data_IF_786982519541
#
_entry.id   IF_786982519541
#
_cell.length_a   1.000
_cell.length_b   1.000
_cell.length_c   1.000
_cell.angle_alpha   90.00
_cell.angle_beta   90.00
_cell.angle_gamma   90.00
#
_symmetry.space_group_name_H-M   'P 1'
#
loop_
_entity.id
_entity.type
_entity.pdbx_description
1 polymer ?
#
# COMPACT_ATOMS: atom_id res chain seq x y z
N UNK A 1 18.08 7.36 -10.47
CA UNK A 1 18.85 8.08 -9.38
C UNK A 1 18.92 7.92 -7.98
N UNK A 2 19.82 7.58 -7.53
CA UNK A 2 19.87 7.09 -6.08
C UNK A 2 19.99 8.32 -5.37
N UNK A 3 19.22 9.28 -4.73
CA UNK A 3 19.95 10.28 -3.71
C UNK A 3 20.03 9.35 -2.18
N UNK A 4 20.86 10.05 -1.63
CA UNK A 4 20.67 9.44 -0.54
C UNK A 4 19.86 7.99 0.18
N UNK A 5 20.39 6.86 -0.67
CA UNK A 5 19.71 5.37 -0.81
C UNK A 5 18.38 5.58 -0.85
N UNK A 6 17.77 6.92 -0.95
CA UNK A 6 16.08 6.77 -1.37
C UNK A 6 16.12 6.92 -2.92
N UNK A 7 14.67 6.09 -2.90
CA UNK A 7 14.30 6.23 -4.65
C UNK A 7 13.63 7.48 -4.67
N UNK A 8 13.55 8.52 -5.76
CA UNK A 8 12.97 9.58 -6.32
C UNK A 8 11.89 9.05 -6.70
N UNK A 9 10.75 9.92 -6.58
CA UNK A 9 9.07 10.14 -6.63
C UNK A 9 9.41 10.49 -8.17
N UNK A 10 8.41 9.82 -9.50
CA UNK A 10 8.32 9.76 -10.63
C UNK A 10 7.61 11.37 -10.85
N UNK A 11 7.96 11.96 -9.94
CA UNK A 11 6.78 13.38 -10.45
C UNK A 11 7.45 14.25 -9.32
N UNK A 12 6.96 15.62 -9.24
CA UNK A 12 7.54 16.69 -8.44
C UNK A 12 6.43 16.80 -7.20
N UNK A 13 6.71 16.31 -5.95
CA UNK A 13 5.71 16.74 -5.21
C UNK A 13 4.73 18.18 -5.18
N UNK A 14 5.57 18.58 -4.87
CA UNK A 14 5.05 20.36 -4.59
C UNK A 14 4.31 20.57 -6.08
N UNK A 15 4.68 20.36 -6.86
CA UNK A 15 3.80 20.64 -7.86
C UNK A 15 1.92 19.54 -7.86
N UNK A 16 2.60 18.48 -7.24
CA UNK A 16 0.97 17.53 -6.98
C UNK A 16 0.34 18.19 -5.87
N UNK A 17 1.48 18.76 -4.55
CA UNK A 17 0.28 19.46 -3.83
C UNK A 17 -0.26 21.13 -4.15
N UNK A 18 0.39 21.68 -5.05
CA UNK A 18 0.06 22.81 -5.11
C UNK A 18 -1.78 22.66 -6.25
N UNK A 19 -1.53 21.38 -6.91
CA UNK A 19 -2.47 20.88 -7.83
C UNK A 19 -3.60 20.79 -7.08
N UNK A 20 -3.70 19.66 -6.21
CA UNK A 20 -4.30 19.35 -5.38
C UNK A 20 -5.13 20.08 -4.05
N UNK A 21 -4.26 21.45 -3.71
CA UNK A 21 -4.59 22.67 -2.84
C UNK A 21 -6.08 23.32 -3.82
N UNK A 22 -5.58 23.91 -5.10
CA UNK A 22 -5.90 24.54 -5.69
C UNK A 22 -7.80 24.05 -6.40
N UNK A 23 -7.23 22.29 -6.55
CA UNK A 23 -8.22 21.69 -6.85
C UNK A 23 -9.41 21.33 -5.92
N UNK A 24 -9.31 21.16 -4.64
CA UNK A 24 -9.95 20.79 -3.71
C UNK A 24 -9.57 21.34 -2.05
N UNK A 25 -10.37 22.67 -2.12
CA UNK A 25 -10.17 23.21 -0.35
C UNK A 25 -10.14 22.81 0.70
N UNK A 26 -10.79 21.44 0.55
CA UNK A 26 -10.79 20.91 1.84
C UNK A 26 -10.11 19.73 1.99
N UNK A 27 -9.59 19.45 0.77
CA UNK A 27 -8.30 18.67 0.82
C UNK A 27 -7.05 19.73 0.73
N UNK A 28 -7.06 21.03 0.59
CA UNK A 28 -5.61 21.63 0.69
C UNK A 28 -5.93 22.41 2.12
N UNK A 29 -6.95 22.01 3.32
CA UNK A 29 -7.02 22.03 4.56
C UNK A 29 -6.30 20.82 5.28
N UNK A 30 -6.74 19.64 4.58
CA UNK A 30 -5.90 18.69 5.23
C UNK A 30 -4.50 18.16 4.81
N UNK A 31 -4.39 18.92 3.80
CA UNK A 31 -2.34 19.04 3.42
C UNK A 31 -2.19 19.63 4.71
N UNK A 32 -2.89 20.90 4.85
CA UNK A 32 -2.03 21.89 5.83
C UNK A 32 -1.34 21.64 7.02
N UNK A 33 -3.21 20.79 7.35
CA UNK A 33 -3.11 19.95 8.54
C UNK A 33 -2.07 19.20 8.75
N UNK A 34 -1.72 18.14 7.78
CA UNK A 34 -1.23 17.10 8.13
C UNK A 34 0.48 17.43 7.89
N UNK A 35 0.82 18.17 7.73
CA UNK A 35 2.44 18.60 7.23
C UNK A 35 2.64 18.33 5.94
N UNK A 36 3.99 18.06 5.92
CA UNK A 36 4.58 17.43 4.87
C UNK A 36 4.22 16.15 4.10
N UNK A 37 4.61 16.43 3.10
CA UNK A 37 4.54 14.82 2.10
C UNK A 37 5.48 13.65 2.03
N UNK A 38 5.28 12.66 2.64
CA UNK A 38 6.94 12.03 2.89
C UNK A 38 6.76 10.74 2.73
N UNK A 39 5.98 10.32 1.45
CA UNK A 39 5.72 9.15 1.04
C UNK A 39 7.08 8.37 0.49
N UNK A 40 7.68 7.10 1.15
CA UNK A 40 8.96 6.86 0.95
C UNK A 40 7.90 5.23 -0.28
N UNK A 41 9.09 5.30 -1.48
CA UNK A 41 9.28 4.31 -2.45
C UNK A 41 9.66 3.19 -1.27
N UNK A 42 9.07 1.63 -1.44
CA UNK A 42 9.97 0.84 -0.82
C UNK A 42 11.06 -0.01 -1.93
N UNK A 43 12.00 -0.94 -0.94
CA UNK A 43 13.15 -1.53 -1.75
C UNK A 43 12.74 -1.91 -3.39
N UNK A 44 13.78 -1.66 -4.12
CA UNK A 44 13.84 -2.18 -5.73
C UNK A 44 13.63 -3.39 -5.80
N UNK A 45 13.04 -4.00 -5.56
CA UNK A 45 12.66 -5.61 -5.55
C UNK A 45 11.92 -6.05 -7.11
N UNK A 46 11.54 -6.78 -7.67
CA UNK A 46 10.53 -7.07 -8.58
C UNK A 46 9.86 -6.82 -8.45
N UNK A 47 8.81 -7.24 -9.52
CA UNK A 47 7.26 -7.07 -9.52
C UNK A 47 6.89 -8.77 -8.34
N UNK A 48 8.23 -9.19 -8.72
CA UNK A 48 7.73 -10.87 -8.17
C UNK A 48 8.03 -10.85 -6.99
N UNK A 49 8.86 -10.55 -6.37
CA UNK A 49 9.60 -10.73 -5.19
C UNK A 49 8.17 -9.67 -4.11
N UNK A 50 8.38 -8.23 -5.03
CA UNK A 50 7.29 -7.35 -3.74
C UNK A 50 5.78 -8.20 -3.84
N UNK A 51 5.71 -9.16 -4.80
CA UNK A 51 4.38 -9.64 -4.51
C UNK A 51 4.66 -10.85 -3.59
N UNK A 52 5.63 -11.62 -3.52
CA UNK A 52 5.89 -12.54 -2.61
C UNK A 52 5.76 -11.96 -1.41
N UNK A 53 6.20 -10.96 -0.56
CA UNK A 53 6.53 -10.30 -0.22
C UNK A 53 4.48 -9.58 0.57
N UNK A 54 4.37 -9.30 -0.69
CA UNK A 54 2.71 -8.87 0.00
C UNK A 54 1.99 -10.39 0.45
N UNK A 55 2.20 -11.21 -0.68
CA UNK A 55 1.47 -12.84 0.01
C UNK A 55 1.99 -13.43 1.71
N UNK A 56 3.24 -12.91 1.69
CA UNK A 56 3.54 -13.72 3.03
C UNK A 56 3.06 -12.74 4.34
N UNK A 57 2.59 -11.25 3.76
CA UNK A 57 2.10 -10.43 5.22
C UNK A 57 1.04 -10.53 5.10
N UNK A 58 -0.01 -11.13 4.43
CA UNK A 58 -1.20 -11.20 4.44
C UNK A 58 -1.91 -11.52 5.78
N UNK A 59 -2.96 -10.79 5.97
CA UNK A 59 -3.57 -12.06 7.37
C UNK A 59 -2.73 -12.00 8.84
N UNK A 60 -1.14 -10.98 8.80
CA UNK A 60 -0.43 -11.63 10.21
C UNK A 60 0.44 -10.33 10.50
N UNK A 61 0.36 -10.06 11.82
CA UNK A 61 1.12 -8.88 12.47
C UNK A 61 2.73 -8.97 12.13
N UNK A 62 2.58 -7.64 11.82
CA UNK A 62 4.29 -7.85 10.61
C UNK A 62 5.30 -8.29 11.49
N UNK A 63 5.70 -8.75 12.92
CA UNK A 63 6.56 -9.18 13.61
C UNK A 63 6.66 -10.71 13.48
N UNK A 64 5.08 -11.54 12.72
CA UNK A 64 4.90 -12.86 12.58
C UNK A 64 5.23 -13.03 11.22
N UNK A 65 4.73 -12.05 10.28
CA UNK A 65 5.51 -11.94 8.94
C UNK A 65 6.94 -12.06 8.40
N UNK A 66 7.21 -10.89 9.43
CA UNK A 66 8.79 -11.07 9.06
C UNK A 66 9.43 -11.93 9.56
N UNK A 67 8.82 -12.90 10.69
CA UNK A 67 9.77 -14.07 10.98
C UNK A 67 9.82 -15.15 10.06
N UNK A 68 8.89 -15.55 9.35
CA UNK A 68 8.02 -16.58 8.43
C UNK A 68 8.94 -15.74 7.17
N UNK A 69 8.89 -14.56 6.70
CA UNK A 69 9.56 -14.07 5.62
C UNK A 69 11.27 -14.01 5.60
N UNK A 70 11.56 -13.80 6.75
CA UNK A 70 13.29 -14.52 7.00
C UNK A 70 13.26 -15.54 7.11
N UNK A 71 12.43 -16.87 7.11
CA UNK A 71 12.73 -18.17 7.30
C UNK A 71 12.60 -18.57 5.92
N UNK A 72 11.70 -17.94 5.30
CA UNK A 72 11.41 -18.59 3.53
C UNK A 72 13.01 -18.11 2.76
N UNK A 73 13.55 -16.83 3.24
CA UNK A 73 14.61 -16.31 2.48
C UNK A 73 16.05 -17.43 2.76
N UNK A 74 15.58 -17.86 4.08
CA UNK A 74 16.73 -18.67 4.17
C UNK A 74 17.27 -20.22 3.53
N UNK A 75 15.91 -20.53 3.15
CA UNK A 75 15.71 -21.12 2.23
C UNK A 75 16.42 -21.73 0.82
N UNK A 76 17.06 -20.17 0.30
CA UNK A 76 17.29 -19.56 -0.69
C UNK A 76 18.83 -18.94 -0.53
N UNK A 77 18.99 -18.95 0.52
CA UNK A 77 20.81 -18.18 0.62
C UNK A 77 20.72 -16.51 1.49
N UNK A 78 19.44 -16.87 1.81
CA UNK A 78 18.90 -15.05 2.63
C UNK A 78 18.82 -14.42 1.11
N UNK A 79 18.55 -14.75 0.32
CA UNK A 79 17.73 -13.76 -1.08
C UNK A 79 16.58 -14.74 -1.52
N UNK A 80 16.03 -13.24 -2.41
CA UNK A 80 14.94 -13.71 -2.68
C UNK A 80 14.92 -15.01 -3.87
N UNK A 81 13.93 -15.89 -3.58
CA UNK A 81 13.93 -16.97 -4.54
C UNK A 81 13.47 -16.65 -5.78
N UNK A 82 14.30 -17.30 -7.10
CA UNK A 82 14.31 -17.56 -8.11
C UNK A 82 13.22 -17.75 -8.28
N UNK A 83 12.11 -17.27 -9.24
CA UNK A 83 10.65 -18.09 -9.47
C UNK A 83 10.68 -19.55 -9.60
N UNK A 84 11.51 -20.14 -10.59
CA UNK A 84 11.56 -21.55 -10.51
C UNK A 84 11.84 -22.00 -9.28
N UNK A 85 13.16 -21.80 -8.69
CA UNK A 85 13.42 -22.33 -7.42
C UNK A 85 12.31 -22.32 -6.39
N UNK A 86 11.17 -21.58 -6.65
CA UNK A 86 10.10 -21.21 -5.58
C UNK A 86 8.98 -22.56 -5.92
N UNK A 87 9.17 -22.54 -7.25
CA UNK A 87 8.15 -23.96 -7.83
C UNK A 87 8.59 -25.46 -7.43
N UNK A 88 10.21 -25.29 -7.61
CA UNK A 88 10.55 -26.74 -7.20
C UNK A 88 10.91 -26.94 -5.81
N UNK A 89 10.72 -26.09 -4.93
CA UNK A 89 10.96 -26.58 -3.47
C UNK A 89 9.22 -26.86 -3.29
N UNK A 90 9.87 -27.79 -2.29
CA UNK A 90 8.39 -28.65 -1.83
C UNK A 90 8.15 -28.22 -0.89
N UNK A 91 6.60 -28.28 -0.99
CA UNK A 91 5.59 -27.75 0.24
C UNK A 91 5.63 -28.11 1.53
N UNK A 92 6.56 -28.87 1.83
CA UNK A 92 6.38 -29.14 3.43
C UNK A 92 7.85 -28.50 3.79
N UNK A 93 8.73 -27.84 2.86
CA UNK A 93 9.72 -26.49 3.31
C UNK A 93 8.98 -25.67 3.65
N UNK A 94 8.46 -24.92 2.64
CA UNK A 94 7.42 -24.12 2.90
C UNK A 94 6.63 -23.86 3.95
N UNK A 95 5.91 -25.26 4.51
CA UNK A 95 5.02 -25.22 5.54
C UNK A 95 5.90 -25.51 7.04
N UNK A 96 7.44 -25.88 7.25
CA UNK A 96 8.20 -25.99 8.01
C UNK A 96 8.79 -24.35 8.27
N UNK A 97 8.45 -23.75 7.23
CA UNK A 97 9.26 -21.73 7.09
C UNK A 97 8.03 -21.64 7.95
N UNK A 98 6.90 -21.87 7.63
CA UNK A 98 5.25 -21.61 8.49
C UNK A 98 4.57 -20.65 7.88
N UNK A 99 4.59 -21.23 6.19
CA UNK A 99 3.75 -20.74 5.27
C UNK A 99 2.57 -21.60 5.44
N UNK A 100 1.47 -20.82 5.56
CA UNK A 100 0.11 -21.91 5.32
C UNK A 100 -0.08 -22.20 3.84
N UNK A 101 -0.50 -23.51 3.63
CA UNK A 101 -1.36 -24.12 2.32
C UNK A 101 -1.63 -22.85 1.60
N UNK A 102 -2.38 -21.98 1.72
CA UNK A 102 -3.21 -21.58 0.77
C UNK A 102 -1.87 -20.33 0.01
N UNK A 103 -1.21 -19.86 1.17
CA UNK A 103 0.11 -18.95 0.65
C UNK A 103 0.63 -19.86 0.05
N UNK A 104 1.57 -20.77 0.19
CA UNK A 104 2.29 -22.00 -0.82
C UNK A 104 1.47 -21.91 -1.98
N UNK A 105 -0.12 -21.95 -2.18
CA UNK A 105 -0.70 -22.86 -3.20
C UNK A 105 0.04 -20.35 -4.44
N UNK A 106 -0.86 -19.66 -3.83
CA UNK A 106 -0.25 -18.51 -4.12
C UNK A 106 1.09 -17.94 -4.62
N UNK A 107 1.92 -18.68 -3.61
CA UNK A 107 3.37 -18.11 -4.34
C UNK A 107 3.73 -19.10 -5.37
N UNK A 108 3.65 -20.02 -5.80
CA UNK A 108 3.77 -21.16 -6.55
C UNK A 108 2.61 -20.54 -7.90
N UNK A 109 2.11 -19.98 -7.91
CA UNK A 109 0.98 -19.16 -9.13
C UNK A 109 1.41 -18.04 -9.24
N UNK A 110 2.45 -17.33 -8.22
CA UNK A 110 2.87 -16.39 -8.84
C UNK A 110 4.39 -16.54 -9.50
N UNK A 111 5.04 -17.46 -8.79
CA UNK A 111 6.48 -18.31 -9.85
C UNK A 111 6.21 -18.48 -11.03
N UNK A 112 5.14 -19.09 -11.45
CA UNK A 112 4.40 -19.79 -12.57
C UNK A 112 3.78 -18.13 -13.69
N UNK A 113 3.10 -17.56 -12.98
CA UNK A 113 3.09 -16.17 -13.72
C UNK A 113 4.07 -15.06 -13.86
N UNK A 114 4.94 -15.56 -13.36
CA UNK A 114 6.37 -14.84 -14.02
C UNK A 114 6.75 -15.61 -14.93
N UNK A 115 7.26 -16.87 -14.73
CA UNK A 115 7.46 -17.20 -15.90
C UNK A 115 7.07 -17.44 -17.12
N UNK A 116 5.59 -17.13 -16.84
CA UNK A 116 5.00 -16.99 -18.45
C UNK A 116 4.94 -16.09 -18.98
N UNK A 117 5.34 -14.63 -18.21
CA UNK A 117 5.66 -13.55 -18.31
C UNK A 117 3.97 -12.74 -17.89
N UNK A 118 3.05 -12.81 -17.57
CA UNK A 118 1.79 -12.45 -17.17
C UNK A 118 2.44 -11.44 -15.93
N UNK A 119 2.85 -11.95 -14.57
CA UNK A 119 3.81 -11.05 -14.30
C UNK A 119 5.23 -10.58 -15.18
N UNK A 120 5.00 -8.82 -14.99
CA UNK A 120 5.98 -8.54 -15.94
C UNK A 120 7.18 -8.25 -14.92
N UNK A 121 8.38 -7.88 -15.98
CA UNK A 121 9.66 -7.90 -15.68
C UNK A 121 9.47 -6.37 -14.87
N UNK A 122 11.13 -6.26 -14.12
CA UNK A 122 10.64 -4.72 -13.44
C UNK A 122 10.97 -3.77 -14.49
N UNK A 123 11.31 -3.53 -15.54
CA UNK A 123 11.62 -2.90 -16.73
C UNK A 123 10.51 -2.96 -17.43
N UNK A 124 9.60 -3.91 -17.42
CA UNK A 124 8.34 -3.92 -18.80
C UNK A 124 7.10 -3.01 -17.94
N UNK A 125 7.25 -3.87 -16.45
CA UNK A 125 5.86 -2.92 -15.20
C UNK A 125 6.05 -1.68 -15.66
N UNK A 126 7.46 -0.47 -16.21
CA UNK A 126 7.41 0.75 -15.49
C UNK A 126 6.88 1.48 -16.90
N UNK A 127 6.65 0.48 -17.99
CA UNK A 127 6.12 1.04 -19.61
C UNK A 127 4.49 0.74 -19.80
N UNK A 128 3.90 0.01 -18.79
CA UNK A 128 2.32 -0.63 -18.68
C UNK A 128 1.91 0.48 -18.14
N UNK A 129 0.26 0.85 -18.73
CA UNK A 129 -0.94 1.68 -18.19
C UNK A 129 -1.15 0.88 -16.41
N UNK A 130 -1.62 1.56 -15.51
CA UNK A 130 -2.29 1.35 -14.76
C UNK A 130 -3.11 -0.09 -14.82
N UNK A 131 -4.40 0.48 -15.33
CA UNK A 131 -5.35 -0.61 -15.33
C UNK A 131 -4.35 -2.01 -16.05
N UNK A 132 -3.90 -1.84 -16.96
CA UNK A 132 -2.91 -3.38 -17.71
C UNK A 132 -2.54 -4.16 -16.58
N UNK A 133 -1.69 -3.03 -15.48
CA UNK A 133 -0.70 -3.78 -14.48
C UNK A 133 -1.84 -4.55 -13.51
N UNK A 134 -3.14 -4.05 -13.48
CA UNK A 134 -4.14 -4.34 -12.41
C UNK A 134 -4.72 -5.29 -12.94
N UNK A 135 -4.91 -5.45 -13.99
CA UNK A 135 -5.68 -6.53 -14.96
C UNK A 135 -4.74 -8.08 -14.78
N UNK A 136 -3.34 -7.31 -15.16
CA UNK A 136 -2.67 -8.96 -15.23
C UNK A 136 -2.20 -9.72 -13.69
N UNK A 137 -1.78 -8.72 -13.02
CA UNK A 137 -0.93 -8.72 -11.99
C UNK A 137 -2.67 -9.42 -11.10
N UNK A 138 -3.73 -9.05 -10.95
CA UNK A 138 -4.97 -9.86 -10.15
C UNK A 138 -5.20 -11.09 -10.68
N UNK A 139 -4.65 -11.17 -11.50
CA UNK A 139 -5.07 -12.66 -12.05
C UNK A 139 -4.01 -14.08 -11.19
N UNK A 140 -2.92 -13.29 -10.52
CA UNK A 140 -2.55 -14.52 -9.69
C UNK A 140 -3.14 -14.44 -8.21
N UNK A 141 -2.88 -15.90 -7.83
CA UNK A 141 -4.21 -16.31 -6.74
C UNK A 141 -3.69 -15.80 -5.33
N UNK A 142 -4.79 -15.27 -4.93
CA UNK A 142 -4.69 -14.44 -3.92
C UNK A 142 -3.95 -13.05 -3.71
N UNK A 143 -3.99 -12.38 -4.67
CA UNK A 143 -3.92 -10.85 -5.06
C UNK A 143 -5.09 -10.48 -5.98
N UNK A 144 -5.52 -9.46 -5.21
CA UNK A 144 -6.40 -8.78 -5.43
C UNK A 144 -6.40 -7.15 -5.88
N UNK A 145 -6.89 -6.49 -6.52
CA UNK A 145 -6.73 -5.15 -7.28
C UNK A 145 -6.41 -3.88 -5.91
N UNK A 146 -6.59 -4.54 -4.63
CA UNK A 146 -5.83 -3.61 -3.76
C UNK A 146 -4.41 -3.57 -3.36
N UNK A 147 -4.39 -4.90 -3.66
CA UNK A 147 -2.64 -5.76 -3.39
C UNK A 147 -2.02 -4.50 -5.05
N UNK A 148 -2.41 -4.90 -5.96
CA UNK A 148 -1.99 -4.28 -6.85
C UNK A 148 -1.88 -2.90 -6.76
N UNK A 149 -2.79 -2.02 -6.13
CA UNK A 149 -3.14 -0.48 -5.85
C UNK A 149 -2.05 -0.13 -4.94
N UNK A 150 -1.49 -0.62 -3.68
CA UNK A 150 -0.62 -0.58 -3.23
C UNK A 150 1.14 -0.83 -3.68
N UNK A 151 0.89 -1.25 -4.40
CA UNK A 151 2.68 -1.81 -5.40
C UNK A 151 2.44 -1.06 -5.92
N UNK A 152 1.52 -0.62 -7.20
CA UNK A 152 1.54 0.74 -7.82
C UNK A 152 2.42 2.48 -6.82
N UNK A 153 1.62 2.42 -5.76
CA UNK A 153 1.20 3.34 -5.14
C UNK A 153 3.02 3.69 -4.17
N UNK A 154 3.43 2.40 -3.60
CA UNK A 154 4.30 2.00 -2.59
C UNK A 154 5.94 1.45 -3.46
N UNK A 155 5.18 0.63 -4.14
CA UNK A 155 6.66 0.35 -4.76
C UNK A 155 6.88 1.42 -6.06
N UNK A 156 6.02 1.30 -7.46
CA UNK A 156 6.09 1.96 -8.90
C UNK A 156 6.38 3.55 -8.54
N UNK A 157 5.71 4.16 -7.49
CA UNK A 157 5.51 5.57 -7.30
C UNK A 157 4.42 6.56 -7.91
N UNK A 158 3.47 5.40 -8.53
CA UNK A 158 2.13 5.79 -9.80
C UNK A 158 1.91 6.76 -9.06
N UNK A 159 1.47 8.33 -9.77
CA UNK A 159 0.74 9.42 -9.52
C UNK A 159 -0.67 9.53 -8.84
N UNK A 160 -1.19 8.71 -9.88
CA UNK A 160 -2.90 8.51 -10.18
C UNK A 160 -3.46 7.72 -9.84
N UNK A 161 -3.21 6.65 -8.61
CA UNK A 161 -3.87 5.58 -7.95
C UNK A 161 -4.31 6.27 -7.32
N UNK A 162 -6.02 5.02 -6.91
CA UNK A 162 -6.78 6.26 -6.12
C UNK A 162 -7.78 4.61 -5.67
N UNK A 163 -6.82 3.99 -4.03
CA UNK A 163 -7.49 2.84 -3.64
C UNK A 163 -8.54 3.09 -2.93
N UNK A 164 -10.32 2.76 -3.70
CA UNK A 164 -11.43 3.32 -3.61
C UNK A 164 -11.90 2.19 -2.47
N UNK A 165 -11.28 1.00 -2.54
CA UNK A 165 -11.77 -0.49 -1.21
C UNK A 165 -10.77 0.02 0.32
N UNK A 166 -9.72 0.82 0.22
CA UNK A 166 -9.22 0.74 1.02
C UNK A 166 -9.67 0.99 1.93
N UNK A 167 -10.18 0.64 3.68
CA UNK A 167 -10.33 0.97 4.73
C UNK A 167 -10.04 2.77 5.04
N UNK A 168 -8.89 2.86 5.52
CA UNK A 168 -7.97 3.65 5.20
C UNK A 168 -8.21 5.10 4.61
N UNK A 169 -8.57 4.71 3.51
CA UNK A 169 -8.86 5.89 2.58
C UNK A 169 -10.20 6.33 2.58
N UNK A 170 -11.22 5.43 2.40
CA UNK A 170 -12.20 5.61 2.99
C UNK A 170 -12.69 6.26 3.93
N UNK A 171 -12.22 5.80 5.33
CA UNK A 171 -12.12 6.08 6.87
C UNK A 171 -11.99 8.28 6.34
N UNK A 172 -10.75 8.14 5.81
CA UNK A 172 -9.93 9.38 5.91
C UNK A 172 -10.70 10.35 5.00
N UNK A 173 -11.39 9.74 3.66
CA UNK A 173 -12.12 10.66 3.08
C UNK A 173 -13.86 10.77 3.99
N UNK A 174 -14.13 10.47 4.61
CA UNK A 174 -15.12 10.58 5.93
C UNK A 174 -15.01 11.52 6.37
N UNK A 175 -13.79 11.63 7.60
CA UNK A 175 -13.33 12.36 8.45
C UNK A 175 -12.90 13.48 7.53
N UNK A 176 -12.64 13.64 6.70
CA UNK A 176 -12.33 15.30 5.92
C UNK A 176 -13.48 15.51 4.61
N UNK A 177 -14.46 15.04 4.80
CA UNK A 177 -15.52 15.84 3.50
C UNK A 177 -16.73 15.52 4.46
N UNK A 178 -17.39 14.48 4.89
CA UNK A 178 -18.39 13.99 5.46
C UNK A 178 -18.51 14.94 7.65
N UNK A 179 -19.63 15.68 7.80
CA UNK A 179 -19.47 15.33 9.21
C UNK A 179 -19.99 14.10 9.77
N UNK A 180 -18.76 13.91 10.86
CA UNK A 180 -18.80 12.61 11.42
C UNK A 180 -18.55 13.36 12.56
N UNK A 181 -19.28 12.25 13.71
CA UNK A 181 -18.98 12.55 15.34
C UNK A 181 -17.73 12.56 16.00
N UNK A 182 -17.54 13.61 16.77
CA UNK A 182 -16.25 13.51 17.23
C UNK A 182 -16.17 12.09 18.43
N UNK A 183 -17.39 12.12 19.40
CA UNK A 183 -17.54 11.41 20.59
C UNK A 183 -17.31 9.94 20.48
N UNK A 184 -17.26 9.71 18.60
CA UNK A 184 -16.89 8.13 18.49
C UNK A 184 -16.57 7.55 17.26
N UNK A 185 -16.11 6.55 17.13
CA UNK A 185 -15.46 6.00 15.78
C UNK A 185 -16.68 5.91 14.68
N UNK A 186 -15.83 5.72 13.24
CA UNK A 186 -17.04 5.67 12.61
C UNK A 186 -17.30 4.51 12.27
N UNK A 187 -18.13 3.86 12.20
CA UNK A 187 -18.50 2.54 11.52
C UNK A 187 -18.57 2.32 10.28
N UNK A 188 -18.49 0.71 9.78
CA UNK A 188 -18.06 0.76 8.35
C UNK A 188 -19.48 0.96 7.74
N UNK A 189 -20.88 1.07 7.85
CA UNK A 189 -22.03 1.69 7.73
C UNK A 189 -21.79 3.52 7.26
N UNK A 190 -21.08 3.87 7.59
CA UNK A 190 -20.69 5.09 7.66
C UNK A 190 -20.01 5.68 6.41
N UNK A 191 -18.91 4.90 6.46
CA UNK A 191 -17.87 4.69 5.24
C UNK A 191 -18.37 5.10 3.88
N UNK A 192 -18.31 5.96 2.91
CA UNK A 192 -18.22 6.96 1.86
C UNK A 192 -18.60 5.45 1.12
N UNK A 193 -19.34 5.45 -0.40
CA UNK A 193 -19.46 4.54 -1.28
C UNK A 193 -18.38 5.18 -2.45
N UNK A 194 -17.67 3.48 -2.60
CA UNK A 194 -16.81 4.01 -3.78
C UNK A 194 -17.17 5.39 -5.27
N UNK A 195 -18.46 5.21 -5.67
CA UNK A 195 -19.19 6.04 -6.93
C UNK A 195 -18.50 7.62 -6.07
N UNK A 196 -18.80 7.58 -5.07
CA UNK A 196 -19.17 8.93 -3.76
C UNK A 196 -17.58 9.76 -4.46
N UNK A 197 -16.64 8.43 -3.88
CA UNK A 197 -15.22 9.14 -3.71
C UNK A 197 -14.62 9.09 -4.61
N UNK A 198 -14.77 8.25 -5.42
CA UNK A 198 -14.13 8.66 -7.40
C UNK A 198 -15.02 9.91 -8.14
N UNK A 199 -16.34 10.04 -7.99
CA UNK A 199 -16.38 11.32 -8.51
C UNK A 199 -15.96 12.23 -7.83
N UNK A 200 -15.65 12.93 -6.67
CA UNK A 200 -14.86 13.81 -5.91
C UNK A 200 -12.94 13.33 -6.50
N UNK A 201 -12.61 12.72 -6.35
CA UNK A 201 -11.23 12.25 -7.17
C UNK A 201 -10.87 12.97 -8.24
N UNK A 202 -12.10 12.36 -9.14
CA UNK A 202 -11.67 13.29 -10.41
C UNK A 202 -10.80 14.81 -10.88
N UNK A 203 -11.55 15.23 -9.47
CA UNK A 203 -10.58 16.41 -9.37
C UNK A 203 -9.44 16.64 -9.46
N UNK A 204 -8.88 15.44 -8.37
CA UNK A 204 -7.25 15.12 -8.19
C UNK A 204 -6.61 14.72 -9.49
N UNK A 205 -6.78 14.20 -9.97
CA UNK A 205 -6.17 13.50 -11.20
C UNK A 205 -5.19 14.67 -11.73
N UNK A 206 -4.23 14.57 -11.77
CA UNK A 206 -3.32 13.03 -12.63
C UNK A 206 -2.41 12.90 -10.62
N UNK A 207 -2.80 13.88 -9.51
CA UNK A 207 -2.17 13.23 -8.46
C UNK A 207 -2.83 12.84 -7.28
N UNK A 208 -3.75 11.31 -7.80
CA UNK A 208 -4.61 10.82 -6.90
C UNK A 208 -3.97 9.83 -5.46
N UNK A 209 -3.01 9.63 -5.84
CA UNK A 209 -2.04 8.79 -5.19
C UNK A 209 -1.83 9.60 -3.94
N UNK A 210 -1.34 10.53 -4.07
CA UNK A 210 -1.36 11.87 -3.03
C UNK A 210 -1.73 12.17 -2.33
N UNK A 211 -3.12 12.41 -3.32
CA UNK A 211 -4.71 12.49 -2.12
C UNK A 211 -4.67 11.46 -1.47
N UNK A 212 -5.12 10.02 -1.41
CA UNK A 212 -5.04 9.15 -1.04
C UNK A 212 -4.54 9.18 0.30
N UNK A 213 -2.80 9.35 -0.10
CA UNK A 213 -1.81 9.29 1.04
C UNK A 213 -1.89 10.60 2.23
N UNK A 214 -2.63 11.62 1.80
CA UNK A 214 -3.42 12.02 2.81
C UNK A 214 -4.71 11.93 3.53
N UNK A 215 -5.48 11.26 3.13
CA UNK A 215 -6.63 10.44 3.59
C UNK A 215 -6.33 9.48 4.73
N UNK A 216 -5.36 8.81 4.22
CA UNK A 216 -4.06 8.02 5.16
C UNK A 216 -4.18 8.95 6.66
N UNK A 217 -3.11 10.01 6.63
CA UNK A 217 -2.52 10.99 7.32
C UNK A 217 -4.32 11.71 8.40
N UNK A 218 -5.06 12.17 7.66
CA UNK A 218 -6.41 12.28 8.71
C UNK A 218 -7.06 11.22 9.08
N UNK A 219 -6.70 9.56 9.50
CA UNK A 219 -6.45 8.85 10.14
C UNK A 219 -5.96 8.43 11.21
N UNK A 220 -4.60 9.27 11.44
CA UNK A 220 -3.62 9.44 12.27
C UNK A 220 -3.81 10.73 12.96
N UNK A 221 -4.19 11.90 12.53
CA UNK A 221 -4.90 13.25 13.17
C UNK A 221 -6.16 12.73 13.79
N UNK A 222 -7.23 11.87 13.34
CA UNK A 222 -8.18 11.55 14.55
C UNK A 222 -7.83 10.64 15.55
N UNK A 223 -6.73 9.39 15.51
CA UNK A 223 -6.45 8.68 16.27
C UNK A 223 -5.58 9.45 17.30
N UNK A 224 -4.34 10.45 17.21
CA UNK A 224 -3.90 11.49 18.27
C UNK A 224 -4.78 12.36 18.52
N UNK A 225 -6.37 13.28 18.12
CA UNK A 225 -7.10 13.54 18.92
C UNK A 225 -7.98 12.65 19.97
N UNK A 226 -7.77 11.58 19.72
CA UNK A 226 -8.42 10.70 20.61
C UNK A 226 -8.07 10.23 21.77
N UNK A 227 -6.33 10.36 21.75
CA UNK A 227 -5.46 9.60 22.91
C UNK A 227 -5.76 10.69 23.65
N UNK A 228 -6.26 9.77 25.35
CA UNK A 228 -6.16 11.35 26.23
C UNK A 228 -4.55 11.54 26.54
N UNK A 229 -4.48 12.82 27.12
CA UNK A 229 -3.72 13.20 27.41
C UNK A 229 -2.84 12.77 28.36
N UNK A 230 -1.41 12.92 27.83
CA UNK A 230 -0.73 11.95 28.54
C UNK A 230 -0.62 13.10 30.41
N UNK A 231 -0.85 12.14 31.71
CA UNK A 231 -1.73 13.02 32.69
C UNK A 231 -0.08 13.31 33.13
N UNK A 232 -0.26 14.72 33.71
CA UNK A 232 1.29 15.04 34.05
C UNK A 232 1.50 14.21 35.43
N UNK A 233 2.27 14.04 35.16
CA UNK A 233 3.66 14.09 36.14
C UNK A 233 3.43 14.93 37.36
N UNK A 234 2.65 14.44 38.10
CA UNK A 234 2.08 14.89 39.49
C UNK A 234 3.84 14.90 40.40
N UNK A 235 4.44 16.00 40.44
CA UNK A 235 5.99 15.84 40.92
C UNK A 235 5.61 15.90 42.24
N UNK A 236 5.28 14.94 43.24
CA UNK A 236 5.17 14.81 44.54
C UNK A 236 7.07 15.35 45.19
N UNK A 237 6.44 15.99 45.69
CA UNK A 237 7.45 16.91 46.92
C UNK A 237 8.07 15.99 47.51
#
# INVERSE_FOLDING_TARGET
MIHNGRRKLPYDPEDALAHLRAADKKLGTLIDRAGEFSLKLGHTGTPFTSLLESILYQQLHGKAAATIHKRVLALYGESDPEPQALIDTPDEMLRAAGVSGNKIKALKDLAARTLDGTVPSHKAILKLPDAEIIERLSEVRGIGTWTVEMLLIFRLGRPNVFPVTDYGVRKGFALTFQRVPKSRAITAAELPKPEVMLKRAKRWAPFRSVAAWYLWRACDLDAASRKPAPEAATAAE
#
